data_IF_643027333381
#
_entry.id   IF_643027333381
#
_cell.length_a   1.000
_cell.length_b   1.000
_cell.length_c   1.000
_cell.angle_alpha   90.00
_cell.angle_beta   90.00
_cell.angle_gamma   90.00
#
_symmetry.space_group_name_H-M   'P 1'
#
loop_
_entity.id
_entity.type
_entity.pdbx_description
1 polymer ?
#
# COMPACT_ATOMS: atom_id res chain seq x y z
N UNK A 1 -35.84 -36.54 43.89
CA UNK A 1 -34.72 -35.81 42.85
C UNK A 1 -33.60 -35.25 43.69
N UNK A 2 -32.31 -35.58 43.50
CA UNK A 2 -31.20 -35.33 44.15
C UNK A 2 -31.08 -33.41 43.92
N UNK A 3 -31.63 -32.60 44.82
CA UNK A 3 -30.94 -31.04 44.52
C UNK A 3 -29.54 -30.51 43.88
N UNK A 4 -28.70 -31.74 43.88
CA UNK A 4 -27.73 -31.31 43.78
C UNK A 4 -27.13 -31.10 42.21
N UNK A 5 -28.07 -31.70 41.16
CA UNK A 5 -28.17 -31.35 40.19
C UNK A 5 -28.72 -29.91 39.34
N UNK A 6 -29.40 -29.43 40.24
CA UNK A 6 -29.90 -27.95 40.02
C UNK A 6 -29.37 -26.96 40.47
N UNK A 7 -28.46 -26.72 41.52
CA UNK A 7 -27.44 -25.72 42.33
C UNK A 7 -26.09 -26.27 41.30
N UNK A 8 -25.76 -27.57 40.42
CA UNK A 8 -24.76 -27.34 39.76
C UNK A 8 -25.11 -26.76 38.17
N UNK A 9 -25.72 -26.97 37.73
CA UNK A 9 -26.48 -26.07 36.59
C UNK A 9 -26.80 -25.10 36.89
N UNK A 10 -27.06 -24.35 37.45
CA UNK A 10 -26.58 -22.68 38.73
C UNK A 10 -25.54 -21.75 38.29
N UNK A 11 -24.86 -23.04 39.04
CA UNK A 11 -23.57 -22.01 39.26
C UNK A 11 -22.45 -22.04 37.91
N UNK A 12 -22.67 -23.19 36.73
CA UNK A 12 -22.52 -23.08 35.78
C UNK A 12 -22.95 -22.00 35.23
N UNK A 13 -24.37 -22.13 34.89
CA UNK A 13 -24.75 -20.68 34.47
C UNK A 13 -24.34 -19.68 34.23
N UNK A 14 -24.56 -19.51 35.80
CA UNK A 14 -24.04 -18.07 36.30
C UNK A 14 -22.38 -17.65 36.37
N UNK A 15 -21.17 -18.69 36.19
CA UNK A 15 -20.09 -18.32 36.03
C UNK A 15 -20.08 -18.05 34.26
N UNK A 16 -20.86 -18.71 33.48
CA UNK A 16 -20.56 -18.29 31.67
C UNK A 16 -21.25 -16.91 31.86
N UNK A 17 -22.50 -16.51 32.53
CA UNK A 17 -22.66 -15.29 32.47
C UNK A 17 -21.99 -14.14 33.08
N UNK A 18 -20.96 -14.39 34.04
CA UNK A 18 -20.18 -13.18 34.79
C UNK A 18 -18.63 -13.44 33.78
N UNK A 19 -18.42 -14.32 32.69
CA UNK A 19 -17.01 -14.65 32.39
C UNK A 19 -17.69 -13.34 30.52
N UNK A 20 -18.88 -13.89 30.27
CA UNK A 20 -19.33 -12.73 29.37
C UNK A 20 -19.51 -11.68 29.26
N UNK A 21 -20.15 -11.27 30.82
CA UNK A 21 -20.18 -9.86 31.01
C UNK A 21 -19.02 -9.19 31.66
N UNK A 22 -17.84 -9.77 31.88
CA UNK A 22 -16.39 -9.56 32.05
C UNK A 22 -16.09 -9.08 30.69
N UNK A 23 -15.87 -9.93 30.02
CA UNK A 23 -15.09 -9.74 28.43
C UNK A 23 -16.42 -9.00 27.83
N UNK A 24 -17.15 -8.61 27.64
CA UNK A 24 -18.05 -7.50 27.25
C UNK A 24 -18.09 -6.51 27.78
N UNK A 25 -17.74 -6.01 29.04
CA UNK A 25 -16.95 -4.52 29.90
C UNK A 25 -15.63 -4.95 29.39
N UNK A 26 -14.55 -5.26 29.66
CA UNK A 26 -13.53 -5.45 28.83
C UNK A 26 -13.60 -4.85 27.04
N UNK A 27 -14.11 -5.41 26.45
CA UNK A 27 -14.12 -4.80 25.13
C UNK A 27 -14.30 -3.70 24.97
N UNK A 28 -15.41 -3.29 25.80
CA UNK A 28 -16.34 -1.59 25.69
C UNK A 28 -14.57 -0.84 26.30
N UNK A 29 -13.83 -1.02 27.37
CA UNK A 29 -13.52 -0.42 27.55
C UNK A 29 -12.21 -0.08 26.97
N UNK A 30 -11.82 -1.13 26.14
CA UNK A 30 -10.52 -1.24 25.78
C UNK A 30 -10.77 -0.94 23.66
N UNK A 31 -11.90 -1.25 23.85
CA UNK A 31 -12.48 -0.19 21.38
C UNK A 31 -12.33 1.46 22.08
N UNK A 32 -12.50 1.45 22.49
CA UNK A 32 -12.04 3.14 22.67
C UNK A 32 -10.72 3.58 21.86
N UNK A 33 -9.85 3.00 22.94
CA UNK A 33 -8.10 2.99 23.16
C UNK A 33 -7.46 2.90 21.91
N UNK A 34 -7.80 1.83 21.49
CA UNK A 34 -7.76 0.88 20.26
C UNK A 34 -7.91 1.44 18.57
N UNK A 35 -8.77 1.76 19.12
CA UNK A 35 -9.51 2.46 17.79
C UNK A 35 -8.82 4.37 17.75
N UNK A 36 -9.10 5.09 18.85
CA UNK A 36 -7.88 6.08 18.62
C UNK A 36 -6.46 6.39 18.87
N UNK A 37 -6.17 5.46 18.93
CA UNK A 37 -4.44 5.00 18.71
C UNK A 37 -4.07 4.51 17.64
N UNK A 38 -4.89 3.97 16.82
CA UNK A 38 -4.74 3.54 15.52
C UNK A 38 -4.87 4.61 14.42
N UNK A 39 -5.89 5.32 14.56
CA UNK A 39 -6.21 6.22 13.66
C UNK A 39 -5.66 7.60 13.34
N UNK A 40 -4.82 7.91 14.48
CA UNK A 40 -4.21 9.30 14.45
C UNK A 40 -2.51 9.23 14.26
N UNK A 41 -2.03 7.82 14.86
CA UNK A 41 -0.49 6.87 14.76
C UNK A 41 -0.31 6.30 13.13
N UNK A 42 -1.64 5.44 13.19
CA UNK A 42 -1.76 4.94 11.76
C UNK A 42 -1.71 6.38 10.32
N UNK A 43 -2.77 7.04 10.48
CA UNK A 43 -2.80 8.27 9.62
C UNK A 43 -1.48 8.87 9.35
N UNK A 44 -0.55 9.54 10.35
CA UNK A 44 0.60 10.43 10.22
C UNK A 44 1.54 9.05 10.05
N UNK A 45 1.53 7.86 9.98
CA UNK A 45 2.94 7.00 9.76
C UNK A 45 2.09 6.90 7.54
N UNK A 46 1.34 6.57 7.72
CA UNK A 46 0.86 6.45 6.10
C UNK A 46 0.97 7.44 5.26
N UNK A 47 1.09 9.07 5.69
CA UNK A 47 1.40 9.89 5.30
C UNK A 47 2.63 10.10 4.84
N UNK A 48 4.01 9.66 6.02
CA UNK A 48 4.82 9.61 5.66
C UNK A 48 5.51 8.87 4.84
N UNK A 49 4.97 7.49 4.68
CA UNK A 49 5.08 6.75 3.94
C UNK A 49 4.79 6.84 2.49
N UNK A 50 3.85 7.72 2.40
CA UNK A 50 3.34 8.64 0.79
C UNK A 50 4.29 9.39 0.83
N UNK A 51 5.13 10.30 1.59
CA UNK A 51 5.82 10.93 1.21
C UNK A 51 7.31 10.43 0.87
N UNK A 52 7.66 9.27 1.23
CA UNK A 52 8.68 8.84 1.31
C UNK A 52 8.36 8.22 -0.05
N UNK A 53 7.52 7.92 -0.71
CA UNK A 53 6.88 7.30 -1.76
C UNK A 53 7.48 8.50 -3.14
N UNK A 54 6.90 9.56 -2.89
CA UNK A 54 6.80 10.98 -3.77
C UNK A 54 8.22 11.73 -3.83
N UNK A 55 8.83 11.81 -2.44
CA UNK A 55 10.17 13.10 -2.79
C UNK A 55 11.63 11.96 -2.37
N UNK A 56 11.35 11.23 -2.34
CA UNK A 56 12.72 9.85 -2.57
C UNK A 56 13.02 9.35 -3.67
N UNK A 57 13.84 9.91 -4.20
CA UNK A 57 14.46 9.28 -5.71
C UNK A 57 14.62 7.82 -5.69
N UNK A 58 14.86 7.02 -4.48
CA UNK A 58 15.29 5.08 -4.39
C UNK A 58 16.48 5.27 -4.53
N UNK A 59 16.95 3.88 -4.49
CA UNK A 59 18.21 3.31 -4.08
C UNK A 59 18.54 2.19 -5.17
N UNK A 60 19.34 2.32 -6.55
CA UNK A 60 20.07 3.53 -6.61
C UNK A 60 18.94 4.53 -7.43
N UNK A 61 19.59 5.62 -7.45
CA UNK A 61 18.48 6.74 -7.77
C UNK A 61 17.74 7.03 -8.91
N UNK A 62 19.20 5.90 -9.86
CA UNK A 62 18.41 5.78 -11.18
C UNK A 62 18.01 4.30 -11.77
N UNK A 63 17.65 3.62 -10.58
CA UNK A 63 16.59 2.71 -10.76
C UNK A 63 15.80 2.06 -11.93
N UNK A 64 14.96 3.54 -12.51
CA UNK A 64 14.03 3.44 -13.58
C UNK A 64 14.86 2.93 -15.03
N UNK A 65 15.78 3.57 -14.57
CA UNK A 65 16.47 3.36 -16.24
C UNK A 65 17.14 2.20 -16.67
N UNK A 66 17.06 1.24 -15.81
CA UNK A 66 18.16 -0.27 -15.83
C UNK A 66 16.65 -1.35 -16.01
N UNK A 67 16.87 -1.61 -17.39
CA UNK A 67 15.73 -2.81 -17.77
C UNK A 67 15.65 -3.92 -16.82
N UNK A 68 16.16 -4.27 -15.63
CA UNK A 68 16.17 -4.88 -14.48
C UNK A 68 16.48 -5.05 -13.23
N UNK A 69 16.97 -3.96 -12.87
CA UNK A 69 17.27 -3.31 -11.96
C UNK A 69 15.89 -2.95 -10.35
N UNK A 70 15.96 -4.28 -9.71
CA UNK A 70 14.87 -3.96 -8.38
C UNK A 70 15.66 -3.34 -7.28
N UNK A 71 15.17 -2.19 -7.18
CA UNK A 71 15.63 -0.97 -6.33
C UNK A 71 15.73 -1.57 -4.95
N UNK A 72 16.96 -1.00 -4.48
CA UNK A 72 17.14 -1.57 -2.73
C UNK A 72 16.04 -0.58 -1.88
N UNK A 73 16.29 0.27 -2.39
CA UNK A 73 14.84 1.15 -1.76
C UNK A 73 13.97 1.82 -2.68
N UNK A 74 12.58 1.87 -2.59
CA UNK A 74 11.79 2.42 -2.88
C UNK A 74 11.61 3.92 -3.12
N UNK A 75 11.28 4.22 -4.52
CA UNK A 75 10.97 5.67 -4.31
C UNK A 75 10.79 6.00 -5.80
N UNK A 76 9.97 7.18 -5.92
CA UNK A 76 9.30 7.73 -7.61
C UNK A 76 9.81 9.09 -7.64
N UNK A 77 10.45 9.52 -6.55
CA UNK A 77 11.50 11.16 -7.34
C UNK A 77 12.28 11.16 -8.36
N UNK A 78 12.22 11.99 -8.92
CA UNK A 78 13.41 12.37 -10.06
C UNK A 78 14.57 12.89 -9.19
N UNK A 79 15.87 12.59 -9.39
CA UNK A 79 17.46 12.19 -8.44
C UNK A 79 17.74 14.00 -9.12
N UNK A 80 17.99 14.93 -8.00
CA UNK A 80 18.42 15.96 -8.25
C UNK A 80 17.30 16.91 -8.58
N UNK A 81 16.12 16.55 -8.31
CA UNK A 81 14.64 17.62 -8.88
C UNK A 81 14.93 18.59 -8.07
N UNK A 82 14.49 19.96 -8.76
CA UNK A 82 14.38 21.19 -8.31
C UNK A 82 13.03 21.46 -7.13
N UNK A 83 12.09 20.78 -7.75
CA UNK A 83 10.67 20.79 -7.42
C UNK A 83 10.20 19.70 -6.77
N UNK A 84 9.62 20.23 -5.94
CA UNK A 84 9.12 18.52 -4.99
C UNK A 84 8.06 17.88 -5.71
N UNK A 85 7.75 16.81 -5.70
CA UNK A 85 7.17 15.84 -6.62
C UNK A 85 7.14 16.07 -7.89
N UNK A 86 8.25 15.83 -8.73
CA UNK A 86 8.64 15.83 -9.53
C UNK A 86 8.96 14.36 -9.62
N UNK A 87 8.50 13.53 -10.62
CA UNK A 87 8.66 11.67 -10.68
C UNK A 87 9.03 11.72 -11.52
N UNK A 88 9.99 10.38 -11.64
CA UNK A 88 11.03 10.18 -12.41
C UNK A 88 10.20 9.21 -13.46
N UNK A 89 10.42 9.84 -15.21
CA UNK A 89 8.67 9.31 -16.08
C UNK A 89 9.19 7.36 -15.86
N UNK A 90 10.92 7.32 -16.41
CA UNK A 90 11.50 5.45 -16.40
C UNK A 90 11.12 4.94 -14.96
N UNK A 91 11.04 5.49 -13.60
CA UNK A 91 10.52 4.59 -12.43
C UNK A 91 9.22 4.47 -12.70
N UNK A 92 8.43 5.29 -12.91
CA UNK A 92 6.87 5.54 -13.29
C UNK A 92 6.11 4.43 -14.05
N UNK A 93 7.02 4.46 -15.38
CA UNK A 93 6.47 3.63 -16.68
C UNK A 93 6.13 2.17 -15.83
N UNK A 94 7.53 2.03 -14.76
CA UNK A 94 7.89 0.24 -14.63
C UNK A 94 6.66 0.40 -13.28
N UNK A 95 6.03 0.83 -12.87
CA UNK A 95 4.54 0.49 -12.46
C UNK A 95 3.74 0.31 -13.14
N UNK A 96 3.29 0.00 -14.16
CA UNK A 96 2.76 -0.71 -15.14
C UNK A 96 2.76 -1.87 -15.57
N UNK A 97 1.98 -2.50 -15.29
CA UNK A 97 2.67 -4.28 -15.80
C UNK A 97 2.63 -4.71 -16.94
N UNK A 98 2.17 -3.75 -18.04
CA UNK A 98 2.09 -3.74 -19.51
C UNK A 98 3.89 -3.13 -20.09
N UNK A 99 4.64 -3.12 -18.89
CA UNK A 99 6.16 -2.49 -19.13
C UNK A 99 6.90 -4.12 -19.04
N UNK A 100 7.80 -3.59 -20.37
CA UNK A 100 8.71 -4.64 -20.55
C UNK A 100 9.26 -5.29 -19.01
N UNK A 101 10.07 -4.13 -18.16
CA UNK A 101 10.65 -3.90 -16.93
C UNK A 101 9.50 -3.98 -15.76
N UNK A 102 8.11 -3.99 -15.71
CA UNK A 102 7.74 -4.46 -14.64
C UNK A 102 7.88 -4.39 -13.16
N UNK A 103 7.71 -3.78 -11.97
CA UNK A 103 8.23 -4.39 -11.31
C UNK A 103 6.58 -5.07 -10.32
N UNK A 104 6.86 -5.80 -10.35
CA UNK A 104 6.16 -6.59 -9.08
C UNK A 104 5.56 -6.21 -7.92
N UNK A 105 4.32 -6.40 -7.65
CA UNK A 105 4.13 -5.89 -6.36
C UNK A 105 4.94 -5.96 -5.20
N UNK A 106 5.16 -7.32 -4.86
CA UNK A 106 6.14 -8.20 -4.12
C UNK A 106 7.48 -7.42 -4.08
N UNK A 107 8.09 -7.03 -5.37
CA UNK A 107 9.26 -6.20 -4.87
C UNK A 107 8.99 -4.65 -5.08
N UNK A 108 8.27 -4.37 -5.27
CA UNK A 108 7.74 -3.13 -4.61
C UNK A 108 8.00 -2.96 -3.01
N UNK A 109 7.17 -3.58 -2.85
CA UNK A 109 6.65 -3.91 -1.28
C UNK A 109 7.66 -4.57 -0.56
N UNK A 110 8.90 -5.35 -0.94
CA UNK A 110 10.09 -5.49 -0.26
C UNK A 110 10.79 -4.24 -0.25
N UNK A 111 10.95 -3.58 -1.13
CA UNK A 111 12.12 -2.54 -1.32
C UNK A 111 11.74 -1.39 -0.30
N UNK A 112 10.47 -1.15 -0.40
CA UNK A 112 10.11 -0.07 0.84
C UNK A 112 10.18 -0.27 2.05
N UNK A 113 10.70 -1.78 1.90
CA UNK A 113 10.82 -1.91 3.82
C UNK A 113 9.85 -1.62 4.78
N UNK A 114 8.91 -1.79 4.59
CA UNK A 114 7.83 -1.32 5.60
C UNK A 114 7.24 -2.96 5.31
N UNK A 115 6.66 -3.53 6.96
CA UNK A 115 6.52 -5.15 6.99
C UNK A 115 4.63 -4.83 7.77
N UNK A 116 3.73 -3.95 7.76
CA UNK A 116 2.77 -4.16 8.23
C UNK A 116 1.63 -3.12 7.57
N UNK A 117 2.25 -2.44 5.96
CA UNK A 117 1.26 -1.40 5.94
C UNK A 117 1.04 -2.20 4.24
N UNK A 118 -0.31 -2.36 3.66
CA UNK A 118 -1.15 -3.03 2.35
C UNK A 118 -0.86 -1.41 1.93
N UNK A 119 -0.51 -1.26 0.14
CA UNK A 119 -0.48 0.09 -0.62
C UNK A 119 -1.32 -0.05 -1.69
N UNK A 120 -2.05 0.85 -2.56
CA UNK A 120 -2.38 0.60 -3.89
C UNK A 120 -1.92 1.94 -4.29
N UNK A 121 -1.28 1.99 -5.21
CA UNK A 121 -0.37 3.18 -5.98
C UNK A 121 -2.02 3.70 -7.48
N UNK A 122 -2.07 4.68 -7.84
CA UNK A 122 -3.34 4.72 -9.13
C UNK A 122 -2.35 6.05 -9.75
N UNK A 123 -1.77 5.82 -10.77
CA UNK A 123 -1.57 7.35 -11.36
C UNK A 123 -2.30 7.25 -12.47
N UNK A 124 -3.24 8.81 -12.49
CA UNK A 124 -4.36 8.87 -13.53
C UNK A 124 -4.16 10.60 -13.64
N UNK A 125 -3.63 10.18 -15.41
CA UNK A 125 -3.44 11.23 -16.21
C UNK A 125 -4.44 12.67 -16.01
N UNK A 126 -4.33 13.65 -16.33
CA UNK A 126 -5.10 14.98 -16.32
C UNK A 126 -5.83 15.02 -17.37
N UNK A 127 -5.76 14.22 -18.77
CA UNK A 127 -6.22 14.48 -19.76
C UNK A 127 -6.12 12.60 -20.63
N UNK A 128 -7.07 13.12 -21.19
CA UNK A 128 -7.44 11.38 -22.05
C UNK A 128 -6.13 12.15 -23.51
N UNK A 129 -5.03 11.08 -23.38
CA UNK A 129 -4.38 11.15 -24.94
C UNK A 129 -4.63 10.23 -25.74
N UNK A 130 -4.81 10.76 -26.89
CA UNK A 130 -4.98 9.71 -28.31
C UNK A 130 -4.08 9.63 -29.10
N UNK A 131 -3.56 8.97 -29.78
CA UNK A 131 -2.41 9.37 -30.66
C UNK A 131 -2.98 8.39 -32.20
N UNK A 132 -2.80 8.80 -33.30
CA UNK A 132 -3.57 8.54 -34.13
C UNK A 132 -2.56 8.32 -35.13
N UNK A 133 -2.04 6.82 -35.41
CA UNK A 133 -0.77 6.92 -36.36
C UNK A 133 -1.16 7.46 -37.91
N UNK A 134 -1.02 8.53 -38.40
CA UNK A 134 -1.21 8.94 -40.10
C UNK A 134 -0.11 8.87 -40.49
N UNK A 135 1.15 7.87 -40.61
CA UNK A 135 2.04 7.74 -41.02
C UNK A 135 1.49 7.30 -42.89
N UNK A 136 1.24 8.46 -43.91
CA UNK A 136 1.19 7.65 -45.26
C UNK A 136 3.19 7.80 -45.92
N UNK A 137 3.26 6.66 -45.99
CA UNK A 137 4.30 5.94 -46.91
C UNK A 137 4.06 6.42 -48.41
N UNK A 138 5.09 7.32 -48.52
CA UNK A 138 4.71 7.53 -50.34
C UNK A 138 5.71 6.42 -51.05
N UNK A 139 5.01 5.05 -51.74
CA UNK A 139 5.47 4.35 -52.55
C UNK A 139 6.99 4.92 -53.40
N UNK A 140 7.41 4.57 -53.03
CA UNK A 140 9.15 4.88 -53.72
C UNK A 140 9.27 3.81 -55.45
N UNK A 141 8.22 4.85 -56.10
CA UNK A 141 8.00 4.40 -57.65
C UNK A 141 9.57 4.07 -58.17
N UNK A 142 10.51 2.57 -58.04
CA UNK A 142 11.50 2.45 -58.91
C UNK A 142 11.17 2.24 -60.48
N UNK A 143 11.25 3.04 -61.19
CA UNK A 143 11.06 2.95 -62.58
C UNK A 143 12.77 3.26 -62.82
#
# INVERSE_FOLDING_TARGET
>A
MPAVSVDTFFACSLMVLLVLSAMTATAKLLQPRINSSLDVEGAERYGETAKHILLYAGKPSNWGQESQTIPEEFGLAEAGAKNPYTLDVDKVSRLNGESLYALSYAQIFTSLKVSDVSFRLEIKPVFDVRVNLTAIFEGFNET
#
